data_IF_207962384769
#
_entry.id   IF_207962384769
#
_cell.length_a   1.000
_cell.length_b   1.000
_cell.length_c   1.000
_cell.angle_alpha   90.00
_cell.angle_beta   90.00
_cell.angle_gamma   90.00
#
_symmetry.space_group_name_H-M   'P 1'
#
loop_
_entity.id
_entity.type
_entity.pdbx_description
1 polymer ?
#
# COMPACT_ATOMS: atom_id res chain seq x y z
N UNK A 1 -17.41 12.32 25.51
CA UNK A 1 -15.99 11.81 24.51
C UNK A 1 -15.17 13.38 24.28
N UNK A 2 -13.97 13.68 25.00
CA UNK A 2 -13.42 14.84 25.11
C UNK A 2 -12.53 15.38 23.86
N UNK A 3 -13.07 16.44 23.42
CA UNK A 3 -12.44 17.24 22.01
C UNK A 3 -11.24 17.00 21.87
N UNK A 4 -10.37 16.56 23.00
CA UNK A 4 -9.01 16.80 23.14
C UNK A 4 -8.27 14.96 22.62
N UNK A 5 -9.19 13.88 22.88
CA UNK A 5 -9.23 12.74 22.69
C UNK A 5 -9.17 12.47 21.10
N UNK A 6 -10.63 13.01 20.70
CA UNK A 6 -10.64 13.22 19.11
C UNK A 6 -9.52 13.76 18.26
N UNK A 7 -9.39 15.15 19.10
CA UNK A 7 -7.67 15.62 17.75
C UNK A 7 -6.92 14.59 17.55
N UNK A 8 -6.19 13.69 18.91
CA UNK A 8 -5.05 12.90 19.39
C UNK A 8 -5.50 11.67 18.32
N UNK A 9 -6.59 10.95 18.30
CA UNK A 9 -6.97 10.21 17.47
C UNK A 9 -6.79 10.37 15.88
N UNK A 10 -7.36 11.52 15.73
CA UNK A 10 -7.11 12.04 14.10
C UNK A 10 -5.52 12.41 14.07
N UNK A 11 -4.94 12.79 14.27
CA UNK A 11 -3.40 13.09 14.95
C UNK A 11 -2.67 12.13 14.62
N UNK A 12 -3.28 10.89 14.87
CA UNK A 12 -2.13 9.73 15.47
C UNK A 12 -2.61 9.13 13.61
N UNK A 13 -4.04 8.63 13.43
CA UNK A 13 -4.18 8.38 12.30
C UNK A 13 -3.67 9.40 11.14
N UNK A 14 -3.81 10.35 10.87
CA UNK A 14 -2.64 11.13 10.29
C UNK A 14 -1.13 10.74 10.10
N UNK A 15 -0.72 11.00 11.23
CA UNK A 15 0.73 10.50 11.22
C UNK A 15 0.99 8.97 10.72
N UNK A 16 0.16 7.91 11.01
CA UNK A 16 0.38 6.50 10.37
C UNK A 16 0.01 6.78 9.27
N UNK A 17 -1.17 7.24 8.51
CA UNK A 17 -1.14 7.61 6.84
C UNK A 17 0.41 7.83 6.43
N UNK A 18 0.65 9.46 6.89
CA UNK A 18 2.03 9.71 6.18
C UNK A 18 3.25 8.46 6.24
N UNK A 19 3.42 7.32 7.34
CA UNK A 19 4.46 6.62 7.53
C UNK A 19 4.08 5.74 6.53
N UNK A 20 3.09 5.28 6.31
CA UNK A 20 2.61 4.48 5.43
C UNK A 20 2.81 4.63 3.43
N UNK A 21 2.74 5.85 3.44
CA UNK A 21 2.67 6.46 2.32
C UNK A 21 4.32 6.26 2.16
N UNK A 22 5.21 7.04 3.10
CA UNK A 22 6.48 7.15 3.16
C UNK A 22 7.27 5.50 2.68
N UNK A 23 6.45 4.71 3.68
CA UNK A 23 7.24 2.98 3.33
C UNK A 23 7.00 2.64 1.93
N UNK A 24 6.00 2.85 0.99
CA UNK A 24 5.46 2.69 -0.17
C UNK A 24 6.84 3.58 -1.21
N UNK A 25 6.59 4.70 -0.76
CA UNK A 25 7.49 5.17 -1.61
C UNK A 25 9.20 4.98 -1.92
N UNK A 26 9.64 4.61 -0.30
CA UNK A 26 10.99 3.47 -0.38
C UNK A 26 10.47 2.43 -0.43
N UNK A 27 9.75 1.19 -1.55
CA UNK A 27 9.65 0.24 -1.76
C UNK A 27 10.11 0.80 -3.55
N UNK A 28 9.05 1.54 -4.08
CA UNK A 28 8.69 1.99 -5.36
C UNK A 28 10.24 2.46 -5.77
N UNK A 29 10.94 3.38 -5.26
CA UNK A 29 12.13 3.59 -5.24
C UNK A 29 13.23 2.77 -5.86
N UNK A 30 13.62 1.63 -4.87
CA UNK A 30 14.15 0.82 -4.71
C UNK A 30 13.91 -0.12 -5.79
N UNK A 31 12.34 -0.24 -6.00
CA UNK A 31 12.33 -1.51 -7.28
C UNK A 31 12.64 -0.94 -8.82
N UNK A 32 11.86 0.91 -8.87
CA UNK A 32 12.73 1.34 -9.84
C UNK A 32 14.14 1.45 -10.12
N UNK A 33 14.80 1.17 -8.96
CA UNK A 33 16.69 1.17 -9.34
C UNK A 33 16.79 -0.12 -9.39
N UNK A 34 16.70 -0.92 -8.77
CA UNK A 34 16.79 -2.55 -8.88
C UNK A 34 16.15 -3.00 -10.22
N UNK A 35 15.75 -2.67 -10.47
CA UNK A 35 14.93 -3.67 -11.79
C UNK A 35 15.49 -3.16 -12.99
N UNK A 36 15.73 -2.07 -13.37
CA UNK A 36 16.72 -1.60 -14.82
C UNK A 36 18.03 -1.93 -14.65
N UNK A 37 18.80 -2.50 -13.13
CA UNK A 37 20.16 -3.27 -13.38
C UNK A 37 19.73 -4.85 -13.66
N UNK A 38 18.69 -5.15 -13.08
CA UNK A 38 18.69 -6.88 -13.35
C UNK A 38 18.14 -6.83 -14.80
N UNK A 39 17.68 -5.79 -15.21
CA UNK A 39 17.17 -5.85 -17.44
C UNK A 39 18.78 -5.92 -17.54
N UNK A 40 19.52 -5.20 -17.52
CA UNK A 40 20.63 -4.91 -17.58
C UNK A 40 21.54 -5.92 -17.61
N UNK A 41 21.79 -6.69 -16.56
CA UNK A 41 22.85 -7.47 -16.36
C UNK A 41 22.02 -8.84 -17.21
N UNK A 42 20.58 -8.92 -17.39
CA UNK A 42 20.08 -10.08 -18.26
C UNK A 42 20.21 -10.07 -19.59
N UNK A 43 19.96 -9.23 -20.32
CA UNK A 43 20.61 -8.25 -21.30
C UNK A 43 21.85 -8.82 -22.21
N UNK A 44 22.90 -8.37 -20.76
CA UNK A 44 24.03 -8.28 -21.06
C UNK A 44 24.76 -9.94 -20.61
N UNK A 45 24.10 -10.65 -19.71
CA UNK A 45 25.03 -12.27 -19.41
C UNK A 45 24.08 -13.40 -20.46
N UNK A 46 22.89 -13.10 -20.34
CA UNK A 46 22.46 -13.96 -20.57
C UNK A 46 21.12 -13.50 -21.70
N UNK A 47 20.98 -13.18 -23.42
CA UNK A 47 20.26 -12.42 -23.66
C UNK A 47 18.94 -13.22 -24.53
N UNK A 48 19.05 -14.70 -24.44
CA UNK A 48 18.45 -15.37 -24.84
C UNK A 48 17.43 -16.27 -23.83
N UNK A 49 17.37 -15.33 -22.94
CA UNK A 49 16.73 -16.13 -21.88
C UNK A 49 16.30 -14.93 -20.93
N UNK A 50 14.76 -14.27 -21.06
CA UNK A 50 14.57 -13.04 -20.34
C UNK A 50 13.76 -13.15 -18.97
N UNK A 51 15.11 -13.72 -17.97
CA UNK A 51 13.93 -14.00 -16.76
C UNK A 51 13.64 -12.59 -15.80
N UNK A 52 14.06 -11.86 -16.23
CA UNK A 52 13.50 -10.19 -15.41
C UNK A 52 12.22 -10.15 -15.25
N UNK A 53 11.34 -10.75 -16.23
CA UNK A 53 9.92 -10.66 -16.32
C UNK A 53 10.19 -11.24 -14.91
N UNK A 54 10.10 -12.59 -14.57
CA UNK A 54 9.85 -13.18 -13.31
C UNK A 54 9.67 -11.90 -11.84
N UNK A 55 10.76 -11.18 -11.93
CA UNK A 55 11.60 -10.14 -10.94
C UNK A 55 10.21 -9.53 -11.33
N UNK A 56 10.51 -8.50 -12.46
CA UNK A 56 9.32 -7.12 -12.34
C UNK A 56 7.97 -7.70 -12.43
N UNK A 57 7.28 -9.04 -12.38
CA UNK A 57 5.90 -9.34 -12.56
C UNK A 57 6.08 -9.81 -10.89
N UNK A 58 6.76 -10.19 -10.52
CA UNK A 58 6.89 -11.09 -8.71
C UNK A 58 6.90 -9.87 -7.84
N UNK A 59 8.00 -8.90 -8.05
CA UNK A 59 8.02 -7.92 -6.82
C UNK A 59 6.94 -6.76 -7.76
N UNK A 60 6.53 -6.59 -8.75
CA UNK A 60 5.90 -5.16 -9.21
C UNK A 60 4.31 -5.79 -8.65
N UNK A 61 4.05 -7.09 -8.78
CA UNK A 61 2.99 -7.44 -7.60
C UNK A 61 2.57 -6.88 -6.25
N UNK A 62 3.61 -7.54 -5.52
CA UNK A 62 3.79 -6.90 -3.98
C UNK A 62 3.70 -5.95 -4.20
N UNK A 63 4.52 -4.62 -4.57
CA UNK A 63 4.37 -3.55 -4.79
C UNK A 63 2.66 -2.43 -5.38
N UNK A 64 2.45 -3.21 -6.49
CA UNK A 64 0.75 -3.00 -6.80
C UNK A 64 -0.11 -3.38 -5.51
N UNK A 65 -0.05 -4.36 -5.15
CA UNK A 65 -0.76 -4.75 -3.75
C UNK A 65 -0.46 -3.73 -2.68
N UNK A 66 0.58 -3.53 -2.22
CA UNK A 66 1.03 -2.56 -1.07
C UNK A 66 0.32 -0.91 -1.37
N UNK A 67 0.60 -0.40 -2.67
CA UNK A 67 0.26 0.83 -3.51
C UNK A 67 -1.45 0.65 -3.12
N UNK A 68 -2.18 -0.40 -3.67
CA UNK A 68 -3.77 -0.44 -2.93
C UNK A 68 -4.10 -0.98 -1.58
N UNK A 69 -3.10 -0.91 -0.82
CA UNK A 69 -3.65 -1.14 0.31
C UNK A 69 -3.05 0.65 1.18
N UNK A 70 -2.29 1.15 0.99
CA UNK A 70 -2.14 2.29 1.43
C UNK A 70 -2.96 3.69 0.09
N UNK A 71 -3.22 3.38 -0.77
CA UNK A 71 -4.02 4.50 -1.41
C UNK A 71 -5.29 3.69 -2.12
N UNK A 72 -5.62 2.34 -2.74
CA UNK A 72 -6.70 2.01 -3.20
C UNK A 72 -7.91 1.40 -2.11
N UNK A 73 -7.24 1.13 -0.81
CA UNK A 73 -8.86 0.48 -0.18
C UNK A 73 -9.38 1.19 0.51
N UNK A 74 -8.83 2.85 0.63
CA UNK A 74 -9.61 4.06 1.22
C UNK A 74 -10.34 4.67 0.27
N UNK A 75 -9.81 4.70 -1.27
CA UNK A 75 -10.55 5.32 -2.55
C UNK A 75 -12.08 4.06 -2.91
N UNK A 76 -11.61 2.71 -2.49
CA UNK A 76 -12.78 2.36 -2.84
C UNK A 76 -13.66 2.06 -1.53
N UNK A 77 -13.92 2.95 -0.42
CA UNK A 77 -14.56 2.81 0.54
C UNK A 77 -14.69 1.57 1.45
N UNK A 78 -14.01 0.73 0.80
CA UNK A 78 -13.32 -0.89 1.66
C UNK A 78 -12.59 -0.57 2.50
N UNK A 79 -12.56 0.72 3.43
CA UNK A 79 -11.49 0.37 4.43
C UNK A 79 -11.96 0.58 5.96
N UNK A 80 -11.14 0.94 6.78
CA UNK A 80 -11.67 0.54 8.59
C UNK A 80 -13.11 1.39 9.05
N UNK A 81 -12.95 2.50 8.23
CA UNK A 81 -14.43 3.14 7.91
C UNK A 81 -15.81 2.25 7.62
N UNK A 82 -15.50 1.88 6.76
CA UNK A 82 -16.67 1.14 6.38
C UNK A 82 -17.06 0.07 7.04
N UNK A 83 -16.43 -0.69 7.50
CA UNK A 83 -16.35 -1.71 9.05
C UNK A 83 -16.82 -0.86 9.78
N UNK A 84 -16.68 0.23 10.14
CA UNK A 84 -16.58 0.80 11.83
C UNK A 84 -18.42 1.61 11.37
N UNK A 85 -18.61 1.71 10.02
CA UNK A 85 -19.82 1.88 9.70
C UNK A 85 -20.82 0.63 9.58
N UNK A 86 -20.79 -0.43 8.93
CA UNK A 86 -21.62 -1.83 9.18
C UNK A 86 -21.53 -1.87 10.50
N UNK A 87 -20.68 -2.15 11.45
CA UNK A 87 -20.82 -2.35 12.68
C UNK A 87 -21.67 -2.00 13.99
N UNK A 88 -21.61 -0.44 13.09
CA UNK A 88 -22.68 0.94 13.80
C UNK A 88 -24.28 0.57 13.07
N UNK A 89 -24.68 0.15 12.30
CA UNK A 89 -25.91 0.03 11.50
C UNK A 89 -25.93 -1.59 11.91
N UNK A 90 -25.53 -2.33 12.40
CA UNK A 90 -26.02 -3.57 12.86
C UNK A 90 -26.19 -3.22 14.88
N UNK A 91 -24.82 -2.79 14.86
CA UNK A 91 -25.59 -2.37 16.37
C UNK A 91 -26.73 -1.72 16.91
N UNK A 92 -27.56 -0.57 15.96
CA UNK A 92 -28.40 0.67 15.96
C UNK A 92 -29.15 -0.54 15.44
N UNK A 93 -29.35 -1.45 14.09
CA UNK A 93 -30.84 -2.31 13.98
C UNK A 93 -30.95 -2.89 15.04
N UNK A 94 -30.45 -3.66 16.43
CA UNK A 94 -30.83 -4.33 17.18
C UNK A 94 -31.65 -3.50 18.32
N UNK A 95 -31.66 -2.40 18.25
CA UNK A 95 -32.59 -1.46 19.27
C UNK A 95 -33.84 -0.93 18.85
#
# INVERSE_FOLDING_TARGET
MDSNQIQQQRYLKAQKRVKDIKGFYTHLTIYCLIIPVIIFMNLKFEPHFHWFWFSVYGWGSGLFIHWLTVFGFKLLGIGKNWEEKKIKEFMNENN
#
